data_IF_807876166470
#
_entry.id   IF_807876166470
#
_cell.length_a   1.000
_cell.length_b   1.000
_cell.length_c   1.000
_cell.angle_alpha   90.00
_cell.angle_beta   90.00
_cell.angle_gamma   90.00
#
_symmetry.space_group_name_H-M   'P 1'
#
loop_
_entity.id
_entity.type
_entity.pdbx_description
1 polymer ?
#
# COMPACT_ATOMS: atom_id res chain seq x y z
N UNK A 1 14.02 -39.22 14.48
CA UNK A 1 14.57 -38.10 15.74
C UNK A 1 15.03 -38.46 17.02
N UNK A 2 16.03 -38.69 17.94
CA UNK A 2 15.94 -38.98 19.37
C UNK A 2 15.90 -38.04 20.36
N UNK A 3 15.11 -38.16 21.44
CA UNK A 3 15.02 -37.14 22.27
C UNK A 3 16.60 -37.26 23.16
N UNK A 4 16.86 -35.67 23.29
CA UNK A 4 18.47 -35.92 24.07
C UNK A 4 20.08 -35.69 23.06
N UNK A 5 19.47 -36.15 21.54
CA UNK A 5 19.91 -36.22 20.73
C UNK A 5 20.61 -34.97 20.07
N UNK A 6 21.92 -35.08 19.42
CA UNK A 6 22.09 -33.96 19.08
C UNK A 6 21.60 -33.20 17.86
N UNK A 7 21.84 -31.89 17.89
CA UNK A 7 20.98 -31.12 17.01
C UNK A 7 21.70 -30.97 15.42
N UNK A 8 20.75 -31.28 14.31
CA UNK A 8 20.79 -31.27 13.18
C UNK A 8 21.73 -29.95 12.52
N UNK A 9 22.60 -30.05 12.03
CA UNK A 9 23.55 -28.63 11.08
C UNK A 9 24.14 -27.75 12.57
N UNK A 10 24.71 -28.43 13.66
CA UNK A 10 24.86 -27.97 14.54
C UNK A 10 25.70 -26.46 14.41
N UNK A 11 25.27 -25.51 14.95
CA UNK A 11 26.04 -24.28 14.95
C UNK A 11 27.62 -24.12 15.34
N UNK A 12 28.36 -23.87 14.30
CA UNK A 12 29.71 -23.69 14.18
C UNK A 12 30.62 -22.51 14.47
N UNK A 13 31.46 -22.12 14.69
CA UNK A 13 32.01 -20.99 15.18
C UNK A 13 32.40 -20.14 14.37
N UNK A 14 33.02 -21.02 13.00
CA UNK A 14 33.29 -20.34 11.70
C UNK A 14 32.28 -20.24 10.81
N UNK A 15 31.46 -19.62 11.45
CA UNK A 15 30.22 -19.11 10.34
C UNK A 15 30.74 -17.68 10.28
N UNK A 16 30.44 -16.96 8.99
CA UNK A 16 30.77 -16.09 8.56
C UNK A 16 29.65 -14.72 9.49
N UNK A 17 30.12 -14.52 10.47
CA UNK A 17 29.28 -13.23 11.26
C UNK A 17 29.81 -11.92 10.62
N UNK A 18 30.42 -11.53 9.92
CA UNK A 18 31.05 -10.34 9.50
C UNK A 18 31.27 -9.85 7.90
N UNK A 19 30.62 -9.00 7.73
CA UNK A 19 30.41 -8.39 5.95
C UNK A 19 31.15 -6.78 6.10
N UNK A 20 32.31 -7.33 5.16
CA UNK A 20 32.88 -6.06 4.46
C UNK A 20 32.15 -5.37 3.20
N UNK A 21 31.82 -4.00 3.47
CA UNK A 21 31.71 -2.94 2.29
C UNK A 21 32.98 -2.47 1.77
N UNK A 22 32.42 -1.80 0.72
CA UNK A 22 33.23 -1.00 0.22
C UNK A 22 33.62 0.69 0.63
N UNK A 23 34.69 1.15 0.77
CA UNK A 23 34.80 2.53 1.32
C UNK A 23 34.13 3.44 0.81
N UNK A 24 33.90 3.39 -0.86
CA UNK A 24 33.27 4.17 -1.35
C UNK A 24 31.57 4.28 -0.90
N UNK A 25 30.87 3.03 -1.17
CA UNK A 25 29.54 2.78 -0.56
C UNK A 25 29.40 3.38 0.68
N UNK A 26 30.44 2.79 2.14
CA UNK A 26 30.11 3.79 2.89
C UNK A 26 30.04 4.76 3.30
N UNK A 27 31.27 5.76 1.97
CA UNK A 27 31.30 7.22 2.44
C UNK A 27 29.85 7.64 1.66
N UNK A 28 29.49 7.25 0.14
CA UNK A 28 28.11 7.01 -0.29
C UNK A 28 26.89 7.24 0.41
N UNK A 29 26.76 6.19 1.50
CA UNK A 29 25.79 6.13 2.36
C UNK A 29 25.87 7.23 3.23
N UNK A 30 27.24 7.69 3.70
CA UNK A 30 27.21 8.87 4.78
C UNK A 30 26.93 10.26 4.37
N UNK A 31 27.30 10.24 2.86
CA UNK A 31 27.33 11.64 2.06
C UNK A 31 25.59 11.34 1.73
N UNK A 32 24.79 10.58 1.35
CA UNK A 32 22.82 10.24 1.28
C UNK A 32 22.60 10.47 2.66
N UNK A 33 23.13 10.54 3.41
CA UNK A 33 22.33 10.38 4.83
C UNK A 33 22.49 11.84 5.65
N UNK A 34 23.94 12.61 5.01
CA UNK A 34 23.61 14.19 5.28
C UNK A 34 22.92 14.69 4.25
N UNK A 35 22.65 14.70 3.13
CA UNK A 35 21.88 15.52 1.80
C UNK A 35 20.52 15.36 2.84
N UNK A 36 20.17 13.89 2.96
CA UNK A 36 18.58 13.78 3.56
C UNK A 36 18.27 14.40 4.58
N UNK A 37 19.31 14.72 5.70
CA UNK A 37 19.23 15.73 6.54
C UNK A 37 19.03 17.17 6.68
N UNK A 38 18.99 17.75 5.46
CA UNK A 38 18.66 18.86 4.73
C UNK A 38 16.99 19.05 4.47
N UNK A 39 16.71 18.13 4.48
CA UNK A 39 15.01 18.17 3.83
C UNK A 39 13.87 17.50 5.06
N UNK A 40 13.60 18.95 5.00
CA UNK A 40 12.18 18.47 6.34
C UNK A 40 11.65 17.73 6.40
N UNK A 41 10.95 17.30 5.08
CA UNK A 41 9.99 16.35 4.44
C UNK A 41 10.25 15.07 5.44
N UNK A 42 11.25 14.97 5.11
CA UNK A 42 12.42 13.34 5.37
C UNK A 42 12.26 13.10 6.84
N UNK A 43 12.57 14.15 7.88
CA UNK A 43 12.93 14.17 9.51
C UNK A 43 11.52 14.21 9.88
N UNK A 44 10.14 15.33 9.50
CA UNK A 44 8.97 15.47 9.75
C UNK A 44 8.23 13.57 10.20
N UNK A 45 8.62 13.17 8.78
CA UNK A 45 8.00 11.68 8.61
C UNK A 45 8.52 10.84 9.46
N UNK A 46 9.00 11.21 10.65
CA UNK A 46 9.34 10.27 11.81
C UNK A 46 9.06 11.05 13.42
N UNK A 47 9.26 12.48 13.23
CA UNK A 47 9.04 13.53 14.20
C UNK A 47 8.00 14.44 14.10
N UNK A 48 6.53 14.15 14.26
CA UNK A 48 5.85 15.35 14.76
C UNK A 48 5.89 16.03 15.76
N UNK A 49 5.54 17.21 15.14
CA UNK A 49 6.40 18.47 16.06
C UNK A 49 7.97 19.03 15.87
N UNK A 50 7.75 19.31 14.41
CA UNK A 50 8.87 20.56 14.35
C UNK A 50 8.81 21.55 13.52
N UNK A 51 6.98 21.89 13.19
CA UNK A 51 6.52 22.74 12.71
C UNK A 51 7.41 24.28 13.45
N UNK A 52 7.35 24.45 14.68
CA UNK A 52 7.65 25.47 15.47
C UNK A 52 9.34 25.73 15.22
N UNK A 53 10.07 25.16 14.93
CA UNK A 53 11.44 25.64 13.93
C UNK A 53 11.43 26.48 12.61
N UNK A 54 11.44 27.60 12.92
CA UNK A 54 11.31 28.29 11.50
C UNK A 54 13.16 28.19 10.33
N UNK A 55 14.09 27.62 11.13
CA UNK A 55 14.91 26.84 10.80
C UNK A 55 15.50 25.93 10.92
N UNK A 56 15.52 24.85 9.98
CA UNK A 56 15.54 23.82 10.08
C UNK A 56 17.54 23.32 9.98
N UNK A 57 17.75 23.97 8.87
CA UNK A 57 19.49 23.85 9.05
C UNK A 57 19.95 24.49 10.39
N UNK A 58 19.44 23.52 11.79
CA UNK A 58 19.84 25.03 12.56
C UNK A 58 21.62 24.29 13.43
N UNK A 59 22.20 25.56 13.05
CA UNK A 59 23.84 25.53 12.91
C UNK A 59 23.33 26.21 14.55
N UNK A 60 23.98 25.89 15.66
CA UNK A 60 23.97 26.91 17.29
C UNK A 60 25.61 27.13 17.35
N UNK A 61 25.35 28.66 17.25
CA UNK A 61 26.39 29.11 18.14
C UNK A 61 26.58 28.99 19.55
N UNK A 62 26.80 27.76 20.01
CA UNK A 62 26.95 26.87 21.56
C UNK A 62 28.24 27.60 21.81
N UNK A 63 28.17 28.23 22.94
CA UNK A 63 29.07 29.05 23.43
C UNK A 63 29.44 27.95 24.61
N UNK A 64 30.35 27.07 23.94
CA UNK A 64 30.93 25.54 24.30
C UNK A 64 31.32 25.32 25.80
N UNK A 65 31.99 26.63 26.50
CA UNK A 65 32.37 26.66 28.12
C UNK A 65 31.86 26.05 28.60
N UNK A 66 30.11 26.70 28.36
CA UNK A 66 29.19 25.79 28.88
C UNK A 66 28.39 24.93 29.42
N UNK A 67 28.88 24.11 28.50
CA UNK A 67 28.42 22.64 27.89
C UNK A 67 28.63 21.43 29.45
N UNK A 68 29.29 22.28 30.20
CA UNK A 68 29.49 20.66 31.50
C UNK A 68 28.83 20.35 32.02
N UNK A 69 27.43 20.71 32.25
CA UNK A 69 26.74 20.75 33.63
C UNK A 69 25.19 20.30 32.69
N UNK A 70 24.96 19.04 32.63
CA UNK A 70 23.58 18.48 32.11
C UNK A 70 22.40 19.25 32.11
N UNK A 71 22.13 19.47 33.12
CA UNK A 71 21.24 20.48 33.86
C UNK A 71 21.25 21.92 32.85
N UNK A 72 22.10 22.35 33.28
CA UNK A 72 22.06 23.50 31.86
C UNK A 72 21.57 23.33 30.98
N UNK A 73 22.04 21.99 30.15
CA UNK A 73 22.05 21.41 28.66
C UNK A 73 20.88 21.38 28.36
N UNK A 74 20.38 20.30 29.50
CA UNK A 74 18.44 20.11 29.71
C UNK A 74 17.54 21.27 29.49
N UNK A 75 17.81 22.40 29.97
CA UNK A 75 17.44 23.53 30.10
C UNK A 75 17.32 23.75 28.58
N UNK A 76 18.86 24.32 27.99
CA UNK A 76 18.82 24.62 26.89
C UNK A 76 18.49 24.04 25.63
N UNK A 77 17.98 22.84 25.80
CA UNK A 77 17.19 21.76 24.58
C UNK A 77 15.89 21.87 24.58
N UNK A 78 15.35 22.10 26.17
CA UNK A 78 14.19 22.64 26.47
C UNK A 78 13.33 23.80 26.05
N UNK A 79 13.93 24.76 25.93
CA UNK A 79 13.77 26.03 25.21
C UNK A 79 14.48 26.38 23.77
N UNK A 80 14.74 25.33 23.45
CA UNK A 80 15.15 25.44 22.20
C UNK A 80 13.88 24.33 21.35
N UNK A 81 13.44 23.15 22.46
CA UNK A 81 12.13 22.49 21.59
C UNK A 81 11.60 21.94 22.84
N UNK A 82 10.33 22.53 23.02
CA UNK A 82 9.77 22.01 24.08
C UNK A 82 8.94 20.59 23.19
N UNK A 83 8.35 19.51 24.45
CA UNK A 83 8.40 18.44 23.42
C UNK A 83 8.78 17.41 23.13
N UNK A 84 9.99 17.60 22.35
CA UNK A 84 11.09 16.50 21.68
C UNK A 84 11.70 15.67 22.46
N UNK A 85 11.77 16.08 23.93
CA UNK A 85 12.84 15.80 25.08
C UNK A 85 11.80 14.17 25.52
N UNK A 86 10.57 14.92 25.85
CA UNK A 86 9.62 13.57 26.42
C UNK A 86 9.29 12.63 25.71
N UNK A 87 9.51 12.61 24.51
CA UNK A 87 9.11 11.36 23.57
C UNK A 87 10.35 10.52 23.99
N UNK A 88 11.65 11.36 24.10
CA UNK A 88 13.11 10.52 23.94
C UNK A 88 13.27 9.88 25.39
N UNK A 89 12.74 10.36 26.43
CA UNK A 89 12.50 9.87 27.71
C UNK A 89 12.08 8.62 28.29
N UNK A 90 10.87 8.32 27.39
CA UNK A 90 10.13 7.35 26.95
C UNK A 90 11.39 5.93 26.96
N UNK A 91 11.08 4.99 28.25
CA UNK A 91 12.00 3.55 27.95
C UNK A 91 10.73 2.78 28.52
N UNK A 92 10.94 1.49 28.05
CA UNK A 92 9.99 0.44 28.04
C UNK A 92 10.42 -0.68 27.97
N UNK A 93 10.07 -2.09 29.33
CA UNK A 93 10.77 -2.98 29.22
C UNK A 93 10.57 -3.88 27.62
N UNK A 94 11.52 -4.86 27.61
CA UNK A 94 11.84 -5.29 26.24
C UNK A 94 11.06 -6.76 26.34
N UNK A 95 9.97 -7.42 25.40
CA UNK A 95 9.63 -8.43 25.12
C UNK A 95 10.19 -9.54 24.79
N UNK A 96 9.70 -10.21 25.48
CA UNK A 96 10.40 -11.89 25.10
C UNK A 96 11.92 -12.40 25.81
N UNK A 97 12.35 -13.26 25.49
CA UNK A 97 13.64 -13.82 26.12
C UNK A 97 14.45 -12.77 26.35
N UNK A 98 14.89 -11.77 25.59
CA UNK A 98 15.72 -10.62 25.57
C UNK A 98 15.84 -9.70 26.74
N UNK A 99 15.14 -9.89 27.42
CA UNK A 99 15.42 -9.68 29.02
C UNK A 99 16.44 -10.15 30.12
N UNK A 100 16.44 -11.62 29.61
CA UNK A 100 17.29 -12.78 30.30
C UNK A 100 18.66 -12.54 29.86
N UNK A 101 18.71 -11.98 28.92
CA UNK A 101 20.39 -11.71 27.84
C UNK A 101 20.61 -10.56 28.22
N UNK A 102 20.57 -9.78 29.23
CA UNK A 102 21.13 -8.34 30.08
C UNK A 102 20.72 -7.02 28.89
N UNK A 103 19.13 -7.27 27.87
CA UNK A 103 18.63 -6.26 27.68
C UNK A 103 17.41 -5.94 28.10
N UNK A 104 16.83 -5.38 29.19
CA UNK A 104 15.66 -5.43 29.76
C UNK A 104 14.82 -4.18 28.99
N UNK A 105 15.84 -3.37 28.73
CA UNK A 105 15.12 -1.79 28.16
C UNK A 105 15.12 -1.55 26.86
N UNK A 106 14.02 -0.84 26.16
CA UNK A 106 13.84 -0.67 25.15
C UNK A 106 13.74 1.55 24.95
N UNK A 107 14.54 1.62 24.11
CA UNK A 107 14.28 3.44 24.26
C UNK A 107 14.26 4.24 22.67
N UNK A 108 13.83 4.78 22.59
CA UNK A 108 13.63 5.91 20.94
C UNK A 108 15.31 6.29 20.75
N UNK A 109 15.07 6.44 19.79
CA UNK A 109 16.64 7.17 19.20
C UNK A 109 16.26 8.55 18.67
N UNK A 110 15.99 9.28 19.76
CA UNK A 110 16.29 11.32 19.47
C UNK A 110 17.09 11.68 19.06
N UNK A 111 17.34 12.78 19.37
CA UNK A 111 18.54 13.73 18.89
C UNK A 111 19.67 13.26 18.60
N UNK A 112 20.30 13.74 17.35
CA UNK A 112 22.01 13.51 17.09
C UNK A 112 22.55 15.04 17.29
N UNK A 113 23.43 15.11 17.97
CA UNK A 113 24.43 16.45 17.83
C UNK A 113 25.90 16.12 17.47
N UNK A 114 26.48 16.72 16.20
CA UNK A 114 27.65 16.66 15.84
C UNK A 114 28.48 18.01 15.71
N UNK A 115 29.74 17.30 16.13
CA UNK A 115 30.55 18.71 16.87
C UNK A 115 31.71 18.46 16.16
N UNK A 116 32.86 19.15 16.16
CA UNK A 116 34.30 19.42 15.81
C UNK A 116 35.22 18.97 17.17
N UNK A 117 34.99 19.55 18.24
CA UNK A 117 36.12 19.49 18.91
C UNK A 117 35.69 19.09 20.67
N UNK A 118 35.98 17.92 21.01
CA UNK A 118 35.24 17.36 22.05
C UNK A 118 35.40 18.39 23.52
N UNK A 119 34.78 19.49 23.70
CA UNK A 119 35.03 20.44 24.63
C UNK A 119 34.38 20.29 25.81
N UNK A 120 34.63 19.17 26.30
CA UNK A 120 33.04 18.69 27.28
C UNK A 120 32.09 18.06 26.76
N UNK A 121 31.54 18.19 25.52
CA UNK A 121 30.02 18.22 24.81
C UNK A 121 29.69 16.51 25.39
N UNK A 122 30.82 15.33 24.89
CA UNK A 122 30.49 14.35 25.50
C UNK A 122 29.83 14.18 26.84
N UNK A 123 30.84 14.57 27.64
CA UNK A 123 30.67 14.30 29.10
C UNK A 123 29.17 15.16 29.48
N UNK A 124 29.16 15.80 28.71
CA UNK A 124 27.52 16.83 28.92
C UNK A 124 26.62 16.12 28.56
N UNK A 125 26.35 15.70 27.33
CA UNK A 125 25.02 14.89 26.95
C UNK A 125 25.34 13.00 26.74
N UNK A 126 25.82 12.78 27.25
CA UNK A 126 26.15 11.49 27.61
C UNK A 126 24.91 10.78 28.71
N UNK A 127 24.75 11.68 29.43
CA UNK A 127 23.48 11.68 30.84
C UNK A 127 22.16 12.01 30.38
N UNK A 128 21.39 12.71 28.85
CA UNK A 128 20.25 12.71 28.44
C UNK A 128 19.86 11.36 27.39
N UNK A 129 18.77 10.79 27.87
CA UNK A 129 18.19 9.72 26.95
C UNK A 129 17.93 9.86 26.23
N UNK A 130 18.13 9.00 24.99
CA UNK A 130 18.09 9.11 23.22
C UNK A 130 18.81 10.19 22.38
N UNK A 131 19.41 11.04 23.16
CA UNK A 131 20.58 11.76 22.26
C UNK A 131 21.87 10.78 22.03
N UNK A 132 22.00 10.84 20.99
CA UNK A 132 24.03 10.30 20.71
C UNK A 132 24.69 11.85 20.16
N UNK A 133 26.00 11.88 20.44
CA UNK A 133 27.29 12.55 20.33
C UNK A 133 28.05 11.85 19.36
N UNK A 134 28.14 12.49 17.67
CA UNK A 134 29.01 12.09 16.90
C UNK A 134 30.30 13.34 16.63
N UNK A 135 31.47 13.00 16.02
CA UNK A 135 32.74 13.84 15.77
C UNK A 135 32.25 14.05 14.32
N UNK A 136 32.66 15.10 13.76
CA UNK A 136 32.67 15.11 12.25
C UNK A 136 33.98 14.42 11.43
N UNK A 137 34.44 13.98 12.01
CA UNK A 137 35.91 13.34 11.88
C UNK A 137 35.83 11.73 11.79
N UNK A 138 34.49 11.27 12.45
CA UNK A 138 34.06 9.84 12.93
C UNK A 138 32.74 9.72 12.92
N UNK A 139 31.78 10.31 11.60
CA UNK A 139 30.32 10.03 11.33
C UNK A 139 30.24 8.42 11.17
N UNK A 140 29.38 8.00 11.58
CA UNK A 140 29.20 6.71 11.78
C UNK A 140 27.24 6.51 11.27
N UNK A 141 27.22 5.44 9.92
CA UNK A 141 26.02 5.81 8.90
C UNK A 141 24.77 5.15 10.38
N UNK A 142 25.28 4.00 10.87
CA UNK A 142 24.39 3.53 11.79
C UNK A 142 23.58 4.35 13.38
N UNK A 143 24.72 5.02 13.46
CA UNK A 143 24.09 6.08 14.05
C UNK A 143 23.03 7.72 13.31
N UNK A 144 23.36 7.76 12.30
CA UNK A 144 22.89 8.71 11.48
C UNK A 144 21.36 8.08 10.66
N UNK A 145 21.07 7.02 10.19
CA UNK A 145 20.11 6.60 9.81
C UNK A 145 19.84 5.14 11.06
N UNK A 146 19.44 5.30 11.67
CA UNK A 146 19.62 4.12 12.75
C UNK A 146 18.16 3.26 12.23
N UNK A 147 18.01 1.89 12.06
CA UNK A 147 17.54 1.00 11.55
C UNK A 147 17.25 1.16 9.59
N UNK A 148 18.40 1.61 9.32
CA UNK A 148 18.49 2.00 7.73
C UNK A 148 17.41 3.31 7.31
N UNK A 149 17.04 3.85 8.18
CA UNK A 149 16.18 5.20 7.89
C UNK A 149 16.45 6.31 7.79
N UNK A 150 16.80 6.80 6.54
CA UNK A 150 17.01 8.57 6.80
C UNK A 150 16.69 9.17 7.00
N UNK A 151 15.82 9.25 7.95
CA UNK A 151 15.19 10.33 8.74
C UNK A 151 15.46 10.60 10.20
N UNK A 152 16.57 11.15 10.10
CA UNK A 152 17.12 11.57 12.11
C UNK A 152 17.01 12.53 12.22
N UNK A 153 16.50 13.61 13.03
CA UNK A 153 17.08 15.03 13.54
C UNK A 153 18.26 14.86 14.28
N UNK A 154 18.62 15.90 13.75
CA UNK A 154 20.39 16.51 13.75
C UNK A 154 20.92 18.29 14.27
N UNK A 155 20.93 18.02 14.93
CA UNK A 155 21.94 19.57 15.42
C UNK A 155 23.23 19.75 15.17
N UNK A 156 23.61 20.87 14.57
CA UNK A 156 25.00 21.00 14.16
C UNK A 156 25.81 22.19 14.95
N UNK A 157 26.94 22.26 15.22
CA UNK A 157 27.92 23.27 15.97
C UNK A 157 28.84 23.88 14.61
N UNK A 158 28.10 24.96 14.59
CA UNK A 158 29.04 25.90 13.44
C UNK A 158 30.61 25.63 12.97
N UNK A 159 31.32 24.87 13.82
CA UNK A 159 32.35 24.83 13.43
C UNK A 159 32.67 23.21 12.24
N UNK A 160 30.81 22.62 12.25
CA UNK A 160 31.11 21.17 11.28
C UNK A 160 31.07 21.75 10.27
N UNK A 161 30.18 23.12 9.94
CA UNK A 161 29.83 23.01 8.44
C UNK A 161 31.05 23.08 7.63
N UNK A 162 32.06 24.29 8.12
CA UNK A 162 33.12 24.43 7.62
C UNK A 162 34.09 23.31 7.47
N UNK A 163 34.03 22.15 8.18
CA UNK A 163 34.47 21.22 8.42
C UNK A 163 34.24 20.04 7.59
N UNK A 164 32.91 20.01 6.92
CA UNK A 164 32.15 19.21 6.21
C UNK A 164 32.41 19.71 4.78
N UNK A 165 32.75 21.29 4.40
CA UNK A 165 33.26 21.50 3.05
C UNK A 165 34.39 21.24 2.88
N UNK A 166 35.34 21.24 3.73
CA UNK A 166 36.85 20.34 3.55
C UNK A 166 37.20 19.02 3.52
N UNK A 167 35.92 18.12 4.23
CA UNK A 167 35.79 16.94 4.16
C UNK A 167 35.25 15.96 2.62
N UNK A 168 34.22 17.32 2.35
CA UNK A 168 33.31 16.04 0.81
C UNK A 168 33.56 17.67 0.02
N UNK A 169 33.88 18.24 -0.03
CA UNK A 169 34.02 19.61 -0.98
C UNK A 169 32.68 19.36 -1.75
N UNK A 170 32.83 19.91 -3.37
CA UNK A 170 32.17 20.15 -4.20
C UNK A 170 32.13 19.33 -5.34
N UNK A 171 31.49 18.97 -6.03
CA UNK A 171 31.50 18.24 -7.70
C UNK A 171 32.54 18.69 -7.93
N UNK A 172 32.83 19.89 -8.37
CA UNK A 172 34.21 20.37 -8.72
C UNK A 172 35.59 20.39 -8.57
N UNK A 173 35.60 20.21 -7.09
CA UNK A 173 36.22 19.79 -6.39
C UNK A 173 37.09 18.63 -5.64
N UNK A 174 37.80 17.94 -5.95
CA UNK A 174 38.41 16.46 -5.01
C UNK A 174 38.78 17.03 -3.22
N UNK A 175 38.12 15.89 -2.19
CA UNK A 175 38.17 16.35 -1.09
C UNK A 175 39.40 17.05 -0.18
N UNK A 176 39.65 18.27 0.26
CA UNK A 176 41.03 18.31 1.18
C UNK A 176 41.45 16.88 1.73
N UNK A 177 40.56 16.55 2.09
CA UNK A 177 40.60 15.65 4.07
C UNK A 177 40.48 14.59 4.00
N UNK A 178 40.55 13.93 2.26
CA UNK A 178 40.55 12.86 1.67
C UNK A 178 41.18 12.43 0.46
N UNK A 179 41.94 11.38 0.75
CA UNK A 179 42.79 10.75 -0.72
C UNK A 179 41.63 10.56 -1.39
N UNK A 180 41.59 11.01 -2.84
CA UNK A 180 41.15 10.55 -4.00
C UNK A 180 39.72 9.96 -3.81
N UNK A 181 38.85 11.22 -3.02
CA UNK A 181 37.57 10.97 -2.24
C UNK A 181 37.10 12.44 -3.22
N UNK A 182 35.56 12.24 -4.53
CA UNK A 182 34.93 12.97 -4.68
C UNK A 182 33.85 12.95 -4.30
N UNK A 183 32.49 13.90 -4.36
CA UNK A 183 31.42 13.65 -4.35
C UNK A 183 30.86 12.67 -5.94
N UNK A 184 29.55 11.50 -5.38
CA UNK A 184 29.04 11.17 -6.08
C UNK A 184 28.26 11.84 -7.37
N UNK A 185 28.22 11.93 -8.39
CA UNK A 185 27.34 12.60 -9.44
C UNK A 185 25.99 12.08 -9.26
N UNK A 186 24.97 13.31 -9.38
CA UNK A 186 23.24 12.66 -9.54
C UNK A 186 23.37 12.39 -11.09
N UNK A 187 22.02 11.12 -11.01
CA UNK A 187 22.19 10.82 -12.32
C UNK A 187 20.61 11.20 -13.10
N UNK A 188 20.15 12.60 -12.46
CA UNK A 188 19.43 13.29 -12.53
C UNK A 188 19.28 14.90 -12.27
N UNK A 189 19.70 15.50 -12.76
CA UNK A 189 20.15 16.87 -12.16
C UNK A 189 18.50 17.68 -11.72
N UNK A 190 17.79 17.59 -12.36
CA UNK A 190 16.33 18.07 -12.22
C UNK A 190 15.51 17.06 -11.39
N UNK A 191 15.21 16.85 -10.19
CA UNK A 191 14.34 15.61 -9.38
C UNK A 191 12.80 15.85 -9.62
N UNK A 192 12.35 17.46 -10.26
CA UNK A 192 10.94 17.37 -10.15
C UNK A 192 10.24 17.09 -11.03
N UNK A 193 9.77 16.06 -11.56
CA UNK A 193 9.13 15.29 -13.02
C UNK A 193 7.69 15.60 -13.15
N UNK A 194 7.05 16.46 -12.22
CA UNK A 194 6.19 17.36 -12.58
C UNK A 194 6.46 18.62 -13.42
N UNK A 195 6.94 19.23 -13.07
CA UNK A 195 7.92 20.65 -13.64
C UNK A 195 8.41 20.24 -15.27
N UNK A 196 9.07 18.98 -15.55
CA UNK A 196 9.47 18.03 -16.39
C UNK A 196 8.25 18.11 -17.10
N UNK A 197 7.51 17.00 -17.01
CA UNK A 197 6.66 16.84 -17.72
C UNK A 197 5.47 17.71 -17.92
N UNK A 198 5.39 18.70 -17.41
CA UNK A 198 4.53 20.06 -17.85
C UNK A 198 5.20 21.07 -18.63
N UNK A 199 6.67 20.94 -18.99
CA UNK A 199 6.98 21.35 -19.72
C UNK A 199 6.60 21.75 -21.24
N UNK A 200 6.64 22.74 -21.96
CA UNK A 200 5.95 23.00 -22.85
C UNK A 200 6.75 22.43 -23.92
N UNK A 201 8.09 22.05 -23.95
CA UNK A 201 8.41 21.74 -24.93
C UNK A 201 8.58 20.08 -25.56
N UNK A 202 7.90 19.62 -23.51
CA UNK A 202 7.31 17.84 -23.93
C UNK A 202 5.99 18.19 -24.25
N UNK A 203 5.17 19.03 -23.67
CA UNK A 203 3.45 19.13 -24.19
C UNK A 203 3.21 19.14 -25.22
N UNK A 204 4.38 19.96 -26.51
CA UNK A 204 4.37 19.82 -27.60
C UNK A 204 4.28 19.12 -28.32
N UNK A 205 4.84 17.76 -28.07
CA UNK A 205 5.06 16.77 -28.94
C UNK A 205 4.39 15.81 -28.45
N UNK A 206 3.53 15.81 -26.96
CA UNK A 206 2.80 14.28 -27.02
C UNK A 206 1.08 14.69 -27.63
N UNK A 207 0.85 13.74 -27.83
CA UNK A 207 -0.44 13.40 -28.43
C UNK A 207 -1.33 13.31 -27.32
N UNK A 208 -2.75 13.78 -27.73
CA UNK A 208 -3.92 13.82 -26.90
C UNK A 208 -4.17 12.06 -25.87
N UNK A 209 -4.44 12.81 -24.23
CA UNK A 209 -4.69 11.56 -24.02
C UNK A 209 -5.62 10.76 -23.87
N UNK A 210 -5.32 9.58 -24.06
CA UNK A 210 -7.06 8.56 -24.72
C UNK A 210 -7.44 8.19 -23.30
N UNK A 211 -8.21 8.72 -22.54
CA UNK A 211 -8.91 8.77 -21.38
C UNK A 211 -10.41 7.66 -21.17
N UNK A 212 -10.64 6.93 -22.55
CA UNK A 212 -11.86 6.36 -22.46
C UNK A 212 -11.02 5.07 -21.88
N UNK A 213 -12.11 4.44 -20.77
CA UNK A 213 -11.74 3.14 -20.56
C UNK A 213 -12.67 1.89 -20.75
N UNK A 214 -12.29 1.26 -21.79
CA UNK A 214 -13.43 0.28 -22.22
C UNK A 214 -13.24 -1.09 -21.38
N UNK A 215 -14.14 -0.95 -20.98
CA UNK A 215 -14.85 -2.19 -19.88
C UNK A 215 -15.65 -3.17 -21.17
N UNK A 216 -15.14 -4.36 -20.85
CA UNK A 216 -15.55 -5.35 -21.57
C UNK A 216 -17.09 -5.32 -21.59
N UNK A 217 -18.06 -4.98 -22.60
CA UNK A 217 -19.52 -5.17 -22.60
C UNK A 217 -19.99 -6.13 -21.79
N UNK A 218 -21.16 -6.43 -20.57
CA UNK A 218 -22.03 -7.49 -20.41
C UNK A 218 -22.64 -8.02 -20.91
N UNK A 219 -22.32 -9.63 -21.74
CA UNK A 219 -22.42 -10.25 -22.64
C UNK A 219 -23.97 -10.37 -21.97
N UNK A 220 -25.05 -9.79 -22.88
CA UNK A 220 -26.42 -9.84 -22.79
C UNK A 220 -27.56 -11.29 -23.59
N UNK A 221 -27.88 -11.98 -22.76
CA UNK A 221 -28.36 -12.79 -23.68
C UNK A 221 -29.45 -12.17 -25.16
N UNK A 222 -29.36 -12.52 -26.50
CA UNK A 222 -29.57 -12.19 -27.80
C UNK A 222 -31.26 -13.07 -27.58
N UNK A 223 -31.38 -13.80 -26.94
CA UNK A 223 -33.39 -14.32 -26.43
C UNK A 223 -34.03 -13.62 -26.25
N UNK A 224 -33.65 -12.60 -25.52
CA UNK A 224 -34.37 -10.78 -24.77
C UNK A 224 -35.01 -10.17 -26.10
N UNK A 225 -36.21 -9.95 -25.94
CA UNK A 225 -36.29 -9.06 -27.33
C UNK A 225 -36.11 -7.89 -27.22
N UNK A 226 -35.89 -7.29 -26.49
CA UNK A 226 -35.45 -5.93 -26.07
C UNK A 226 -33.81 -6.11 -26.45
N UNK A 227 -33.14 -6.86 -26.31
CA UNK A 227 -31.85 -6.32 -26.82
C UNK A 227 -31.83 -7.22 -28.08
N UNK A 228 -32.43 -7.78 -28.86
CA UNK A 228 -32.87 -8.73 -30.04
C UNK A 228 -32.46 -7.18 -31.09
N UNK A 229 -33.82 -6.23 -30.50
CA UNK A 229 -34.16 -5.58 -31.52
C UNK A 229 -32.91 -4.39 -32.21
N UNK A 230 -32.16 -3.90 -31.06
CA UNK A 230 -31.10 -3.05 -31.85
C UNK A 230 -29.91 -3.79 -31.70
N UNK A 231 -29.51 -5.27 -32.14
CA UNK A 231 -28.51 -5.82 -32.76
C UNK A 231 -29.06 -6.46 -34.08
N UNK A 232 -30.12 -6.47 -34.16
CA UNK A 232 -30.69 -7.12 -35.47
C UNK A 232 -32.04 -6.35 -36.52
N UNK A 233 -32.03 -5.48 -36.63
CA UNK A 233 -33.45 -4.96 -37.09
C UNK A 233 -34.39 -5.43 -38.12
N UNK A 234 -34.08 -6.56 -38.71
CA UNK A 234 -34.84 -7.57 -39.03
C UNK A 234 -35.71 -8.73 -38.23
N UNK A 235 -35.21 -8.76 -37.42
CA UNK A 235 -35.87 -9.23 -36.18
C UNK A 235 -37.01 -8.88 -35.51
N UNK A 236 -36.77 -7.78 -35.38
CA UNK A 236 -37.96 -7.41 -35.04
C UNK A 236 -39.55 -6.71 -36.11
N UNK A 237 -38.98 -6.76 -37.58
CA UNK A 237 -40.44 -7.12 -38.50
C UNK A 237 -40.89 -8.58 -38.80
N UNK A 238 -39.66 -9.72 -38.59
CA UNK A 238 -40.35 -11.02 -38.25
C UNK A 238 -40.99 -11.23 -37.20
N UNK A 239 -40.76 -10.65 -35.73
CA UNK A 239 -41.92 -10.56 -34.54
C UNK A 239 -43.12 -10.16 -34.42
N UNK A 240 -42.74 -8.90 -35.59
CA UNK A 240 -44.38 -8.37 -35.81
C UNK A 240 -45.06 -8.96 -37.03
N UNK A 241 -44.49 -9.55 -37.69
CA UNK A 241 -44.92 -10.51 -39.05
C UNK A 241 -45.22 -11.70 -38.44
N UNK A 242 -44.94 -11.95 -37.11
CA UNK A 242 -45.56 -13.41 -36.64
C UNK A 242 -46.54 -12.89 -35.48
N UNK A 243 -46.67 -12.34 -35.07
CA UNK A 243 -47.41 -11.97 -33.54
C UNK A 243 -49.08 -11.02 -33.79
N UNK A 244 -48.84 -10.51 -35.29
CA UNK A 244 -50.04 -9.74 -35.34
C UNK A 244 -51.08 -11.11 -36.47
N UNK A 245 -50.59 -11.96 -37.27
CA UNK A 245 -51.62 -13.16 -37.42
C UNK A 245 -51.85 -13.96 -36.02
N UNK A 246 -51.12 -14.19 -35.40
CA UNK A 246 -50.85 -15.17 -34.31
C UNK A 246 -52.61 -14.33 -33.58
N UNK A 247 -52.14 -13.07 -33.51
CA UNK A 247 -53.38 -12.42 -32.31
C UNK A 247 -54.45 -12.64 -33.13
N UNK A 248 -54.44 -12.48 -34.78
CA UNK A 248 -55.77 -12.41 -35.66
C UNK A 248 -56.19 -14.06 -35.50
N UNK A 249 -55.70 -14.78 -35.54
CA UNK A 249 -55.91 -16.10 -35.42
C UNK A 249 -56.74 -16.87 -34.36
N UNK A 250 -56.18 -16.37 -33.22
CA UNK A 250 -56.86 -16.49 -31.70
C UNK A 250 -57.70 -15.78 -32.08
N UNK A 251 -58.41 -14.65 -32.46
CA UNK A 251 -59.36 -14.02 -32.40
C UNK A 251 -60.37 -14.47 -33.00
N UNK A 252 -59.71 -14.96 -34.13
CA UNK A 252 -60.83 -16.26 -35.10
C UNK A 252 -61.12 -16.89 -34.35
N UNK A 253 -60.67 -17.87 -33.65
CA UNK A 253 -60.63 -18.96 -33.36
C UNK A 253 -61.76 -18.82 -32.08
N UNK A 254 -61.71 -17.55 -30.95
CA UNK A 254 -62.55 -17.51 -30.31
C UNK A 254 -63.98 -16.82 -30.59
N UNK A 255 -63.62 -15.99 -31.86
CA UNK A 255 -65.18 -15.84 -32.53
C UNK A 255 -65.84 -17.32 -33.08
N UNK A 256 -65.44 -18.18 -33.67
CA UNK A 256 -65.27 -19.26 -34.31
C UNK A 256 -66.27 -20.10 -33.23
N UNK A 257 -65.28 -20.40 -31.64
CA UNK A 257 -65.84 -20.72 -30.06
C UNK A 257 -67.22 -20.60 -29.80
N UNK A 258 -67.06 -19.20 -30.27
CA UNK A 258 -68.50 -18.46 -29.83
C UNK A 258 -69.34 -18.83 -30.49
N UNK A 259 -69.09 -18.51 -31.94
CA UNK A 259 -70.56 -19.25 -32.58
C UNK A 259 -70.68 -20.86 -32.86
N UNK A 260 -69.79 -21.35 -32.60
CA UNK A 260 -69.68 -23.08 -32.40
C UNK A 260 -70.68 -23.27 -30.78
N UNK A 261 -70.93 -22.25 -29.88
CA UNK A 261 -71.54 -22.49 -28.86
C UNK A 261 -72.94 -21.82 -28.82
N UNK A 262 -73.02 -20.76 -29.66
CA UNK A 262 -74.17 -20.60 -30.24
C UNK A 262 -74.87 -22.07 -30.99
N UNK A 263 -74.71 -21.97 -31.94
CA UNK A 263 -75.39 -23.28 -32.62
C UNK A 263 -75.30 -24.41 -31.61
N UNK A 264 -74.77 -24.77 -30.48
CA UNK A 264 -75.10 -25.93 -29.75
C UNK A 264 -76.09 -25.90 -28.75
N UNK A 265 -76.72 -24.27 -28.44
CA UNK A 265 -78.18 -23.98 -27.98
C UNK A 265 -79.11 -23.69 -28.92
N UNK A 266 -79.17 -24.07 -30.16
CA UNK A 266 -79.96 -24.01 -31.41
C UNK A 266 -80.42 -25.78 -31.40
N UNK A 267 -79.70 -26.42 -31.49
CA UNK A 267 -79.49 -28.16 -31.65
C UNK A 267 -80.24 -29.12 -30.39
N UNK A 268 -80.64 -28.20 -30.03
CA UNK A 268 -81.32 -28.74 -27.94
C UNK A 268 -82.26 -28.64 -27.91
N UNK A 269 -83.64 -28.13 -28.56
CA UNK A 269 -84.97 -28.53 -28.63
C UNK A 269 -85.00 -30.03 -29.90
N UNK A 270 -86.29 -30.47 -29.00
CA UNK A 270 -86.62 -31.92 -29.72
C UNK A 270 -86.09 -33.36 -29.38
N UNK A 271 -86.12 -33.61 -28.25
CA UNK A 271 -86.24 -35.10 -28.00
C UNK A 271 -85.15 -35.82 -27.82
N UNK A 272 -84.69 -37.39 -27.15
CA UNK A 272 -85.63 -37.44 -26.23
C UNK A 272 -85.27 -39.41 -25.95
N UNK A 273 -84.31 -39.71 -25.32
CA UNK A 273 -84.63 -41.75 -24.49
C UNK A 273 -84.03 -42.20 -25.67
N UNK A 274 -83.45 -43.26 -25.74
CA UNK A 274 -82.66 -44.67 -24.21
C UNK A 274 -81.92 -44.70 -25.41
N UNK A 275 -80.57 -45.97 -24.80
CA UNK A 275 -79.64 -45.67 -23.58
C UNK A 275 -78.52 -47.14 -23.29
N UNK A 276 -77.73 -47.21 -22.54
CA UNK A 276 -77.39 -48.19 -21.89
C UNK A 276 -75.90 -48.67 -22.57
N UNK A 277 -74.89 -48.55 -21.49
CA UNK A 277 -73.60 -49.33 -21.69
C UNK A 277 -72.42 -49.15 -23.01
N UNK A 278 -71.03 -49.00 -22.32
CA UNK A 278 -70.16 -48.55 -23.30
C UNK A 278 -68.61 -48.02 -22.85
N UNK A 279 -68.14 -48.69 -22.06
CA UNK A 279 -66.66 -48.25 -21.12
C UNK A 279 -66.01 -46.86 -21.02
N UNK A 280 -65.62 -47.09 -19.42
CA UNK A 280 -63.96 -46.34 -19.13
C UNK A 280 -64.00 -44.63 -19.30
N UNK A 281 -64.58 -44.41 -18.63
CA UNK A 281 -64.19 -42.71 -18.40
C UNK A 281 -62.76 -42.49 -17.73
N UNK A 282 -61.97 -41.71 -18.39
CA UNK A 282 -60.81 -40.81 -17.35
C UNK A 282 -61.34 -39.28 -17.65
N UNK A 283 -61.31 -38.65 -16.31
CA UNK A 283 -61.01 -37.40 -16.28
C UNK A 283 -60.53 -36.59 -16.93
N UNK A 284 -60.55 -35.03 -17.46
CA UNK A 284 -59.94 -34.04 -16.95
C UNK A 284 -59.89 -33.38 -15.55
N UNK A 285 -58.81 -32.52 -15.07
CA UNK A 285 -59.13 -31.72 -13.90
C UNK A 285 -58.16 -30.55 -14.16
N UNK A 286 -58.53 -29.36 -14.10
CA UNK A 286 -58.35 -28.36 -14.47
C UNK A 286 -57.29 -27.53 -13.14
N UNK A 287 -56.55 -26.40 -13.76
CA UNK A 287 -55.43 -25.46 -12.40
C UNK A 287 -55.73 -25.72 -11.22
N UNK A 288 -55.18 -25.59 -9.90
CA UNK A 288 -55.57 -25.17 -9.14
C UNK A 288 -54.59 -24.51 -8.25
N UNK A 289 -54.49 -23.23 -7.90
CA UNK A 289 -53.43 -22.49 -7.73
C UNK A 289 -52.97 -22.55 -5.60
N UNK A 290 -51.78 -23.19 -5.81
CA UNK A 290 -50.59 -23.14 -4.30
C UNK A 290 -49.87 -22.41 -4.12
N UNK A 291 -50.20 -21.25 -3.32
CA UNK A 291 -49.76 -20.78 -2.53
C UNK A 291 -48.17 -20.47 -2.30
N UNK A 292 -47.39 -19.86 -2.00
CA UNK A 292 -45.81 -19.60 -2.01
C UNK A 292 -45.53 -20.53 -0.14
N UNK A 293 -44.98 -21.06 0.26
CA UNK A 293 -44.11 -20.21 1.12
C UNK A 293 -42.36 -20.47 1.00
N UNK A 294 -41.57 -19.28 1.31
CA UNK A 294 -41.36 -18.54 2.82
C UNK A 294 -40.00 -18.94 2.53
N UNK A 295 -39.19 -17.87 2.91
CA UNK A 295 -38.09 -17.28 3.23
C UNK A 295 -37.42 -18.42 4.41
N UNK A 296 -35.94 -19.04 3.89
CA UNK A 296 -35.38 -19.32 5.27
C UNK A 296 -33.45 -18.99 5.04
N UNK A 297 -32.89 -19.00 6.03
CA UNK A 297 -31.71 -18.30 6.13
C UNK A 297 -30.45 -19.11 6.03
N UNK A 298 -29.38 -18.86 5.18
CA UNK A 298 -28.20 -19.13 5.59
C UNK A 298 -27.38 -19.27 6.94
N UNK A 299 -26.72 -19.97 6.88
CA UNK A 299 -25.94 -20.26 7.70
C UNK A 299 -24.36 -19.97 7.01
N UNK A 300 -23.79 -19.70 7.60
CA UNK A 300 -21.88 -19.58 6.81
C UNK A 300 -21.27 -20.55 7.61
N UNK A 301 -20.41 -21.55 7.44
CA UNK A 301 -19.52 -21.91 7.67
C UNK A 301 -18.90 -22.93 6.48
N UNK A 302 -17.22 -23.12 6.35
CA UNK A 302 -16.01 -22.78 7.17
C UNK A 302 -14.69 -23.05 5.78
N UNK A 303 -13.75 -22.20 5.72
CA UNK A 303 -12.80 -22.37 4.90
C UNK A 303 -11.58 -23.46 6.02
N UNK A 304 -10.56 -24.10 5.24
CA UNK A 304 -9.81 -24.94 5.83
C UNK A 304 -8.60 -25.09 4.55
N UNK A 305 -7.89 -25.40 4.73
CA UNK A 305 -6.59 -25.23 3.72
C UNK A 305 -5.54 -26.51 3.14
N UNK A 306 -5.08 -26.85 1.85
CA UNK A 306 -3.92 -27.54 1.97
C UNK A 306 -3.66 -27.28 0.23
N UNK A 307 -1.93 -26.85 0.71
CA UNK A 307 -0.47 -27.37 0.64
C UNK A 307 -0.43 -28.61 -0.28
N UNK A 308 0.57 -28.64 -1.22
CA UNK A 308 2.06 -27.73 -0.94
C UNK A 308 2.87 -27.72 -2.41
N UNK A 309 3.90 -26.75 -2.91
CA UNK A 309 4.35 -26.54 -3.60
C UNK A 309 4.80 -28.22 -4.40
N UNK A 310 5.08 -28.21 -5.69
CA UNK A 310 6.52 -27.33 -6.05
C UNK A 310 6.96 -27.71 -7.98
N UNK A 311 8.15 -27.07 -8.21
CA UNK A 311 7.78 -26.11 -9.57
C UNK A 311 8.86 -27.23 -11.11
N UNK A 312 8.36 -26.76 -12.21
CA UNK A 312 9.01 -27.31 -13.31
C UNK A 312 10.31 -25.89 -13.63
N UNK A 313 11.50 -26.02 -14.58
CA UNK A 313 12.25 -25.47 -14.58
C UNK A 313 12.19 -24.59 -15.85
N UNK A 314 12.98 -22.92 -15.38
CA UNK A 314 13.31 -22.18 -16.72
C UNK A 314 14.35 -23.07 -17.94
N UNK A 315 13.96 -22.98 -19.23
CA UNK A 315 14.75 -23.03 -20.25
C UNK A 315 15.59 -21.76 -20.93
N UNK A 316 16.45 -21.65 -21.03
CA UNK A 316 16.82 -20.57 -22.03
C UNK A 316 17.42 -20.42 -23.72
N UNK A 317 16.71 -19.94 -24.45
CA UNK A 317 17.74 -20.05 -25.92
C UNK A 317 17.51 -18.82 -26.17
#
# INVERSE_FOLDING_TARGET
MCHGGCMFAPTKTWHRWHQRMNTTQEQYSIFSALAALALPVLIMSKYDRIEEVLNFLWWLKIKLKAARRPRKLLCFLRNLRPGMISKYGFQRMKAGKGKIRNHHHVQCRGLCIIYKEGNGITKGFRSIHGITVLNVNKLNILKLAPGGHVRRFCIWTESVFWKLSKLYDTFSKAASLKSNYNLPMPKMINTDLSRILRSPEIQRVLHAPHKKIHHSPKEESPEKPENCVEAKPILKTMHQNTVLPQARNHKLWVDRTAGALEAKSDEKEVAGKKSVVGKKRKKAVGPADTKKPAAYKKPAEKKSPTEEKKPLAATKS
#
